data_IF_187296178872
#
_entry.id   IF_187296178872
#
_cell.length_a   1.000
_cell.length_b   1.000
_cell.length_c   1.000
_cell.angle_alpha   90.00
_cell.angle_beta   90.00
_cell.angle_gamma   90.00
#
_symmetry.space_group_name_H-M   'P 1'
#
loop_
_entity.id
_entity.type
_entity.pdbx_description
1 polymer ?
#
# COMPACT_ATOMS: atom_id res chain seq x y z
N UNK A 1 14.31 26.12 -11.96
CA UNK A 1 13.71 25.00 -12.90
C UNK A 1 13.20 25.41 -14.24
N UNK A 2 13.21 24.72 -15.27
CA UNK A 2 12.81 25.11 -16.54
C UNK A 2 11.45 24.07 -16.53
N UNK A 3 10.63 24.50 -17.50
CA UNK A 3 9.35 23.82 -17.95
C UNK A 3 9.67 22.72 -18.30
N UNK A 4 10.56 22.18 -18.81
CA UNK A 4 11.15 20.73 -19.10
C UNK A 4 11.15 20.10 -17.92
N UNK A 5 11.73 20.46 -17.19
CA UNK A 5 12.42 19.89 -16.09
C UNK A 5 11.13 19.28 -14.96
N UNK A 6 10.13 20.99 -14.92
CA UNK A 6 8.57 20.64 -14.26
C UNK A 6 7.85 19.55 -14.67
N UNK A 7 7.58 19.58 -15.90
CA UNK A 7 6.66 18.33 -16.38
C UNK A 7 7.37 17.09 -16.10
N UNK A 8 8.91 17.19 -16.29
CA UNK A 8 9.35 15.67 -15.78
C UNK A 8 9.09 14.94 -14.39
N UNK A 9 9.01 16.08 -13.46
CA UNK A 9 8.93 15.61 -12.22
C UNK A 9 7.40 15.43 -11.47
N UNK A 10 7.19 16.31 -12.31
CA UNK A 10 5.22 16.16 -12.15
C UNK A 10 4.93 14.18 -13.12
N UNK A 11 6.03 13.92 -14.11
CA UNK A 11 5.34 12.40 -14.49
C UNK A 11 6.11 11.81 -13.29
N UNK A 12 7.33 11.87 -12.68
CA UNK A 12 8.03 11.25 -11.86
C UNK A 12 6.99 11.37 -10.43
N UNK A 13 6.28 12.63 -9.88
CA UNK A 13 5.58 12.69 -8.64
C UNK A 13 4.53 11.92 -9.16
N UNK A 14 3.60 11.63 -10.24
CA UNK A 14 2.28 11.04 -10.12
C UNK A 14 2.73 9.64 -10.56
N UNK A 15 3.74 8.81 -11.08
CA UNK A 15 4.55 7.51 -11.21
C UNK A 15 4.86 7.30 -8.96
N UNK A 16 5.06 8.23 -8.59
CA UNK A 16 5.84 7.36 -7.37
C UNK A 16 4.34 7.30 -6.29
N UNK A 17 3.89 8.83 -6.58
CA UNK A 17 2.27 8.93 -5.62
C UNK A 17 1.14 7.62 -6.25
N UNK A 18 1.59 7.63 -7.33
CA UNK A 18 0.72 6.40 -7.47
C UNK A 18 0.61 4.94 -7.05
N UNK A 19 2.07 5.01 -6.64
CA UNK A 19 2.55 3.56 -5.53
C UNK A 19 2.56 3.88 -4.06
N UNK A 20 2.27 4.99 -3.82
CA UNK A 20 1.82 5.15 -2.50
C UNK A 20 0.11 5.19 -2.11
N UNK A 21 -0.64 5.47 -3.56
CA UNK A 21 -2.03 5.67 -2.95
C UNK A 21 -1.99 4.01 -3.51
N UNK A 22 -2.05 3.27 -4.40
CA UNK A 22 -2.33 1.95 -4.52
C UNK A 22 -2.26 1.22 -3.05
N UNK A 23 -0.76 1.23 -2.32
CA UNK A 23 -0.31 0.70 -0.93
C UNK A 23 -1.23 1.37 -0.25
N UNK A 24 -1.37 2.46 0.47
CA UNK A 24 -2.01 2.84 0.68
C UNK A 24 -3.49 3.15 1.18
N UNK A 25 -4.31 2.49 -0.16
CA UNK A 25 -5.57 2.07 -0.11
C UNK A 25 -5.61 0.78 0.52
N UNK A 26 -4.53 -0.15 0.50
CA UNK A 26 -5.20 -1.52 1.36
C UNK A 26 -4.61 -1.71 3.05
N UNK A 27 -4.09 0.31 2.97
CA UNK A 27 -4.06 0.35 4.73
C UNK A 27 -5.53 0.92 5.04
N UNK A 28 -5.71 1.67 3.98
CA UNK A 28 -7.23 2.43 4.73
C UNK A 28 -8.26 1.16 4.84
N UNK A 29 -8.24 -0.15 3.55
CA UNK A 29 -9.21 -0.81 3.77
C UNK A 29 -9.30 -1.79 5.05
N UNK A 30 -7.70 -1.80 5.81
CA UNK A 30 -7.59 -2.76 6.87
C UNK A 30 -8.20 -2.13 8.07
N UNK A 31 -7.39 -0.83 8.22
CA UNK A 31 -8.07 -0.08 8.79
C UNK A 31 -9.65 0.72 9.11
N UNK A 32 -10.58 0.58 7.93
CA UNK A 32 -11.87 1.18 7.29
C UNK A 32 -12.52 0.05 8.87
N UNK A 33 -12.59 -1.30 8.05
CA UNK A 33 -13.04 -2.56 8.87
C UNK A 33 -12.40 -2.28 10.46
N UNK A 34 -11.21 -2.48 10.99
CA UNK A 34 -10.66 -2.78 12.13
C UNK A 34 -10.55 -2.05 13.07
N UNK A 35 -10.56 -0.55 12.53
CA UNK A 35 -9.88 0.72 13.00
C UNK A 35 -8.67 0.18 13.99
N UNK A 36 -7.90 -0.42 13.45
CA UNK A 36 -6.46 -0.69 13.58
C UNK A 36 -5.62 -0.60 12.92
N UNK A 37 -4.20 -0.45 12.64
CA UNK A 37 -2.77 0.17 11.93
C UNK A 37 -2.43 -1.53 11.53
N UNK A 38 -2.68 -2.04 10.42
CA UNK A 38 -1.91 -2.99 10.07
C UNK A 38 -0.37 -3.06 9.77
N UNK A 39 0.55 -2.93 10.78
CA UNK A 39 2.32 -2.54 10.49
C UNK A 39 2.76 -3.46 9.59
N UNK A 40 2.06 -4.61 9.72
CA UNK A 40 3.01 -5.77 8.87
C UNK A 40 2.15 -5.69 6.86
N UNK A 41 1.52 -4.78 7.06
CA UNK A 41 1.40 -4.39 5.41
C UNK A 41 2.54 -4.22 4.47
N UNK A 42 3.26 -3.31 5.02
CA UNK A 42 5.03 -2.99 4.33
C UNK A 42 5.53 -4.65 4.12
N UNK A 43 5.21 -5.49 4.80
CA UNK A 43 6.28 -6.79 4.78
C UNK A 43 5.16 -7.22 3.68
N UNK A 44 3.65 -7.39 3.53
CA UNK A 44 3.28 -8.66 2.92
C UNK A 44 3.48 -8.00 1.13
N UNK A 45 3.45 -6.29 1.53
CA UNK A 45 4.18 -5.48 -0.02
C UNK A 45 5.57 -6.18 -0.75
N UNK A 46 6.27 -6.35 0.50
CA UNK A 46 7.57 -6.87 0.63
C UNK A 46 7.75 -8.48 -0.34
N UNK A 47 6.71 -9.42 0.66
CA UNK A 47 6.57 -10.36 0.20
C UNK A 47 6.21 -10.63 -1.31
N UNK A 48 5.05 -9.52 -1.57
CA UNK A 48 4.19 -9.62 -3.16
C UNK A 48 5.71 -9.28 -4.21
N UNK A 49 6.38 -8.79 -3.75
CA UNK A 49 7.91 -8.44 -4.79
C UNK A 49 8.85 -9.78 -5.10
N UNK A 50 8.80 -10.34 -3.58
CA UNK A 50 10.00 -11.47 -3.78
C UNK A 50 9.53 -12.90 -4.22
N UNK A 51 8.08 -12.96 -3.90
CA UNK A 51 7.26 -14.36 -4.99
C UNK A 51 7.02 -13.93 -6.13
N UNK A 52 6.92 -12.10 -6.88
CA UNK A 52 7.00 -12.70 -7.80
C UNK A 52 7.84 -12.63 -8.86
N UNK A 53 9.26 -12.14 -8.14
CA UNK A 53 11.11 -12.39 -8.12
C UNK A 53 11.06 -13.97 -8.58
N UNK A 54 10.64 -14.50 -7.64
CA UNK A 54 11.32 -16.33 -7.46
C UNK A 54 10.32 -16.69 -8.29
N UNK A 55 8.84 -16.47 -8.67
CA UNK A 55 8.02 -16.49 -10.06
C UNK A 55 9.28 -16.95 -11.22
N UNK A 56 9.65 -15.64 -11.67
CA UNK A 56 10.45 -15.43 -12.67
C UNK A 56 11.99 -16.53 -12.77
N UNK A 57 12.47 -16.11 -11.73
CA UNK A 57 13.93 -16.57 -11.53
C UNK A 57 14.32 -17.86 -11.45
N UNK A 58 13.10 -18.53 -10.63
CA UNK A 58 13.62 -19.72 -10.30
C UNK A 58 12.85 -20.71 -11.05
N UNK A 59 11.17 -20.53 -10.79
CA UNK A 59 10.42 -21.40 -11.73
C UNK A 59 10.57 -20.86 -12.98
N UNK A 60 11.03 -19.89 -13.68
CA UNK A 60 11.50 -19.53 -15.06
C UNK A 60 9.83 -19.43 -15.42
N UNK A 61 8.79 -19.06 -14.76
CA UNK A 61 7.58 -18.39 -15.34
C UNK A 61 7.56 -17.32 -16.14
N UNK A 62 6.56 -16.80 -16.77
CA UNK A 62 6.46 -15.91 -18.05
C UNK A 62 6.18 -15.28 -16.33
N UNK A 63 6.40 -13.86 -16.85
CA UNK A 63 6.33 -12.43 -15.50
C UNK A 63 4.50 -12.48 -15.69
N UNK A 64 3.43 -12.44 -16.64
CA UNK A 64 2.21 -12.56 -15.98
C UNK A 64 1.41 -14.06 -15.38
N UNK A 65 2.71 -15.15 -15.59
CA UNK A 65 1.84 -16.15 -14.87
C UNK A 65 2.56 -15.70 -13.55
N UNK A 66 3.30 -15.00 -12.94
CA UNK A 66 4.22 -14.95 -11.61
C UNK A 66 3.53 -14.24 -11.06
N UNK A 67 2.40 -13.04 -12.18
CA UNK A 67 1.61 -11.92 -11.41
C UNK A 67 0.60 -12.59 -11.00
N UNK A 68 0.15 -13.86 -11.60
CA UNK A 68 -1.14 -14.80 -11.17
C UNK A 68 -0.74 -15.26 -9.70
N UNK A 69 -0.15 -16.03 -9.52
CA UNK A 69 1.09 -16.90 -8.59
C UNK A 69 0.72 -15.86 -7.70
N UNK A 70 1.72 -14.80 -7.50
CA UNK A 70 2.27 -13.79 -6.66
C UNK A 70 0.56 -13.01 -6.20
N UNK A 71 -0.08 -12.90 -7.28
CA UNK A 71 -2.15 -12.32 -6.39
C UNK A 71 -1.91 -13.37 -5.26
N UNK A 72 -2.69 -14.65 -5.72
CA UNK A 72 -3.09 -16.02 -5.46
C UNK A 72 -2.09 -15.92 -3.74
N UNK A 73 -0.77 -16.20 -3.91
CA UNK A 73 -0.05 -16.72 -2.89
C UNK A 73 -0.14 -15.27 -1.67
N UNK A 74 -0.19 -13.98 -2.39
CA UNK A 74 -0.53 -13.09 -1.11
C UNK A 74 -1.53 -12.67 -0.26
N UNK A 75 -2.38 -12.79 -1.51
CA UNK A 75 -3.83 -12.31 -0.84
C UNK A 75 -3.90 -13.85 0.37
N UNK A 76 -3.83 -14.98 0.10
CA UNK A 76 -4.17 -16.17 0.99
C UNK A 76 -3.35 -15.51 2.28
N UNK A 77 -2.04 -15.14 1.60
CA UNK A 77 -1.08 -15.03 3.26
C UNK A 77 -1.63 -14.06 4.00
N UNK A 78 -2.28 -13.16 3.54
CA UNK A 78 -2.99 -12.15 4.20
C UNK A 78 -4.46 -12.52 4.87
N UNK A 79 -4.70 -13.32 4.42
CA UNK A 79 -5.98 -14.03 5.12
C UNK A 79 -5.38 -14.99 6.28
N UNK A 80 -4.40 -15.90 5.91
CA UNK A 80 -3.30 -16.02 7.09
C UNK A 80 -2.98 -15.69 7.93
N UNK A 81 -2.49 -14.43 7.70
CA UNK A 81 -1.40 -13.26 8.72
C UNK A 81 -2.64 -12.62 9.45
N UNK A 82 -4.11 -12.28 9.18
CA UNK A 82 -4.97 -12.16 9.90
C UNK A 82 -5.32 -13.24 11.11
N UNK A 83 -5.87 -14.15 10.01
CA UNK A 83 -6.33 -15.34 11.17
C UNK A 83 -5.29 -15.78 12.32
N UNK A 84 -4.36 -15.67 12.17
CA UNK A 84 -3.13 -15.75 13.23
C UNK A 84 -2.88 -15.07 14.38
N UNK A 85 -2.03 -13.37 13.33
CA UNK A 85 -2.13 -12.11 14.00
C UNK A 85 -3.13 -11.37 14.90
N UNK A 86 -3.92 -11.42 14.09
CA UNK A 86 -5.23 -10.08 14.23
C UNK A 86 -6.70 -10.84 15.07
N UNK A 87 -7.21 -11.93 14.32
CA UNK A 87 -8.44 -12.72 15.02
C UNK A 87 -8.37 -13.18 16.43
N UNK A 88 -7.12 -14.04 16.50
CA UNK A 88 -7.30 -14.16 18.12
C UNK A 88 -7.29 -13.03 19.48
N UNK A 89 -6.94 -12.30 18.73
CA UNK A 89 -6.51 -10.71 19.70
C UNK A 89 -7.79 -9.56 19.14
N UNK A 90 -8.52 -10.03 18.42
CA UNK A 90 -9.79 -9.74 18.64
C UNK A 90 -10.09 -8.50 19.48
N UNK A 91 -10.82 -9.42 20.48
CA UNK A 91 -11.55 -8.90 21.64
C UNK A 91 -10.53 -8.35 22.73
N UNK A 92 -9.35 -8.25 22.44
CA UNK A 92 -8.44 -7.69 23.63
C UNK A 92 -8.47 -6.33 23.19
N UNK A 93 -7.51 -5.65 24.03
CA UNK A 93 -7.07 -4.07 24.04
C UNK A 93 -6.68 -4.15 23.16
N UNK A 94 -6.99 -2.56 22.05
CA UNK A 94 -6.55 -2.71 20.56
C UNK A 94 -4.95 -2.50 20.72
N UNK A 95 -4.06 -1.97 21.71
CA UNK A 95 -2.79 -2.24 22.34
C UNK A 95 -2.25 -3.49 21.52
N UNK A 96 -3.04 -4.63 22.13
CA UNK A 96 -2.21 -5.86 22.04
C UNK A 96 -2.48 -6.21 20.60
N UNK A 97 -3.30 -5.93 20.02
CA UNK A 97 -3.63 -6.19 18.28
C UNK A 97 -2.44 -5.44 17.79
N UNK A 98 -2.23 -4.41 18.58
CA UNK A 98 -0.60 -3.40 17.74
C UNK A 98 0.50 -4.52 17.95
N UNK A 99 0.61 -4.84 19.33
CA UNK A 99 2.05 -5.29 19.39
C UNK A 99 1.81 -6.67 18.71
N UNK A 100 0.83 -7.08 18.51
CA UNK A 100 0.89 -8.64 17.56
C UNK A 100 1.56 -8.54 16.22
N UNK A 101 0.83 -6.90 15.50
CA UNK A 101 1.02 -6.55 14.18
C UNK A 101 2.39 -5.77 14.23
N UNK A 102 3.25 -5.73 15.09
CA UNK A 102 4.23 -5.68 14.97
C UNK A 102 5.24 -6.41 15.18
N UNK A 103 5.34 -7.52 15.76
CA UNK A 103 5.47 -8.81 15.74
C UNK A 103 5.53 -9.38 14.94
N UNK A 104 4.74 -9.81 13.93
CA UNK A 104 4.33 -10.42 12.80
C UNK A 104 5.30 -9.62 11.91
N UNK A 105 5.12 -8.24 11.93
CA UNK A 105 6.21 -7.40 11.09
C UNK A 105 7.66 -8.02 11.19
N UNK A 106 8.18 -7.81 12.00
CA UNK A 106 9.73 -8.51 12.69
C UNK A 106 9.20 -10.07 12.10
N UNK A 107 8.50 -10.58 12.26
CA UNK A 107 8.67 -12.07 12.13
C UNK A 107 9.28 -12.22 10.49
N UNK A 108 7.96 -11.66 9.93
CA UNK A 108 8.25 -11.61 8.36
C UNK A 108 9.38 -11.08 7.56
N UNK A 109 10.20 -10.07 8.61
CA UNK A 109 11.58 -9.02 8.10
C UNK A 109 12.61 -10.09 8.48
N UNK A 110 12.54 -10.91 9.49
CA UNK A 110 13.64 -11.84 9.92
C UNK A 110 13.49 -13.04 9.04
N UNK A 111 11.90 -13.79 8.56
CA UNK A 111 11.82 -14.74 8.20
C UNK A 111 12.24 -14.31 6.56
N UNK A 112 12.37 -13.31 5.91
CA UNK A 112 13.01 -12.98 4.79
C UNK A 112 13.92 -13.34 4.67
N UNK A 113 15.01 -12.40 6.01
CA UNK A 113 16.54 -12.50 5.93
C UNK A 113 16.73 -13.99 5.87
N UNK A 114 16.24 -14.62 6.68
CA UNK A 114 16.65 -15.96 6.29
C UNK A 114 16.77 -17.01 5.55
N UNK A 115 15.35 -16.65 4.86
CA UNK A 115 15.18 -17.45 3.72
C UNK A 115 15.07 -17.16 2.36
N UNK A 116 16.01 -15.72 2.20
CA UNK A 116 15.49 -15.01 0.87
C UNK A 116 17.08 -14.56 1.30
N UNK A 117 17.93 -14.64 2.26
CA UNK A 117 19.39 -13.69 2.31
C UNK A 117 19.27 -12.27 2.33
N UNK A 118 20.28 -11.69 3.61
CA UNK A 118 20.24 -10.19 3.65
C UNK A 118 20.68 -9.62 2.40
N UNK A 119 21.46 -10.17 1.46
CA UNK A 119 22.36 -9.59 0.54
C UNK A 119 21.06 -8.86 -0.75
N UNK A 120 20.99 -7.78 -0.93
CA UNK A 120 20.19 -7.35 -2.31
C UNK A 120 20.18 -8.00 -3.75
N UNK A 121 18.65 -8.14 -4.47
CA UNK A 121 18.56 -8.99 -5.78
C UNK A 121 18.58 -7.95 -6.19
N UNK A 122 19.01 -7.96 -7.73
CA UNK A 122 18.50 -7.40 -8.70
C UNK A 122 17.16 -8.37 -9.48
N UNK A 123 16.35 -7.18 -9.74
CA UNK A 123 14.85 -8.04 -10.26
C UNK A 123 15.77 -7.69 -11.86
N UNK A 124 14.52 -9.06 -12.78
CA UNK A 124 14.83 -8.83 -13.91
C UNK A 124 13.68 -8.07 -14.47
N UNK A 125 13.11 -7.23 -15.17
CA UNK A 125 12.42 -5.74 -15.84
C UNK A 125 11.78 -6.47 -17.24
N UNK A 126 10.43 -6.93 -16.96
CA UNK A 126 9.84 -7.41 -18.67
C UNK A 126 10.37 -6.45 -19.39
N UNK A 127 10.93 -6.50 -20.65
CA UNK A 127 11.10 -5.44 -21.85
C UNK A 127 9.85 -4.42 -22.13
N UNK A 128 8.93 -5.02 -22.36
CA UNK A 128 8.22 -3.80 -22.37
C UNK A 128 7.64 -2.58 -21.21
N UNK A 129 8.03 -2.75 -19.80
CA UNK A 129 8.08 -2.04 -18.67
C UNK A 129 9.72 -1.34 -18.74
N UNK A 130 10.63 -1.75 -19.15
CA UNK A 130 11.29 -0.92 -18.95
C UNK A 130 11.87 0.17 -20.05
N UNK A 131 11.23 0.00 -21.45
CA UNK A 131 11.29 0.75 -22.24
C UNK A 131 11.62 2.64 -21.98
N UNK A 132 12.14 2.78 -21.93
CA UNK A 132 12.12 4.95 -22.59
C UNK A 132 11.57 5.26 -23.65
N UNK A 133 10.26 6.00 -23.17
CA UNK A 133 9.23 6.77 -23.83
C UNK A 133 9.78 8.21 -24.30
N UNK A 134 10.01 8.71 -25.15
CA UNK A 134 10.44 10.18 -25.57
C UNK A 134 9.59 10.93 -25.88
N UNK A 135 8.71 12.00 -24.62
CA UNK A 135 7.63 12.86 -25.40
C UNK A 135 7.98 14.03 -25.38
N UNK A 136 9.02 14.32 -26.35
CA UNK A 136 9.29 16.18 -26.54
C UNK A 136 10.73 15.63 -25.82
N UNK A 137 10.79 16.51 -24.75
CA UNK A 137 11.86 17.21 -23.77
C UNK A 137 12.06 16.17 -22.77
N UNK A 138 10.64 15.53 -22.42
CA UNK A 138 10.37 14.42 -21.14
C UNK A 138 10.79 13.43 -21.65
N UNK A 139 11.12 12.46 -20.69
CA UNK A 139 11.52 10.75 -20.68
C UNK A 139 11.00 10.13 -19.65
N UNK A 140 10.12 9.05 -20.13
CA UNK A 140 9.48 8.62 -19.11
C UNK A 140 9.85 6.54 -19.46
N UNK A 141 10.07 6.04 -18.61
CA UNK A 141 10.19 4.75 -18.54
C UNK A 141 8.64 4.42 -18.97
N UNK A 142 8.07 2.98 -19.17
CA UNK A 142 6.97 2.89 -19.77
C UNK A 142 6.43 2.21 -18.23
N UNK A 143 7.18 1.59 -17.36
CA UNK A 143 5.96 1.13 -16.10
C UNK A 143 6.19 2.55 -15.30
N UNK A 144 6.53 3.82 -15.73
CA UNK A 144 5.82 5.03 -14.66
C UNK A 144 4.46 5.40 -15.08
N UNK A 145 4.30 5.29 -16.59
CA UNK A 145 2.85 5.02 -17.24
C UNK A 145 1.94 3.80 -16.69
N UNK A 146 2.63 2.92 -16.93
CA UNK A 146 1.77 1.23 -16.34
C UNK A 146 1.08 1.44 -14.74
N UNK A 147 2.10 2.40 -13.93
CA UNK A 147 2.03 2.22 -12.47
C UNK A 147 0.36 2.92 -12.50
N UNK A 148 0.22 4.01 -12.85
CA UNK A 148 -0.86 5.01 -12.59
C UNK A 148 -2.05 4.53 -13.05
N UNK A 149 -2.14 3.90 -14.49
CA UNK A 149 -3.02 2.77 -15.00
C UNK A 149 -3.99 2.13 -14.20
N UNK A 150 -2.75 1.37 -13.81
CA UNK A 150 -2.87 0.21 -13.17
C UNK A 150 -3.20 0.79 -11.79
N UNK A 151 -3.40 1.24 -10.79
CA UNK A 151 -3.49 2.23 -9.72
C UNK A 151 -5.31 2.84 -9.97
N UNK A 152 -5.25 3.38 -10.97
CA UNK A 152 -6.94 3.51 -10.96
C UNK A 152 -7.47 2.49 -11.51
N UNK A 153 -6.97 1.28 -12.14
CA UNK A 153 -8.41 0.74 -12.52
C UNK A 153 -7.99 -0.29 -11.42
N UNK A 154 -7.22 -0.14 -10.55
CA UNK A 154 -7.54 -1.44 -9.51
C UNK A 154 -8.35 -0.50 -7.99
N UNK A 155 -8.32 0.86 -8.09
CA UNK A 155 -9.05 1.71 -7.48
C UNK A 155 -10.72 2.12 -8.11
N UNK A 156 -10.85 1.50 -9.40
CA UNK A 156 -12.23 1.78 -9.80
C UNK A 156 -13.12 0.43 -9.52
N UNK A 157 -12.07 -1.22 -9.50
CA UNK A 157 -12.33 -2.28 -9.28
C UNK A 157 -13.08 -2.21 -8.15
N UNK A 158 -12.28 -1.69 -6.93
CA UNK A 158 -12.16 -1.41 -5.65
C UNK A 158 -13.68 -0.52 -5.04
N UNK A 159 -13.56 0.39 -5.56
CA UNK A 159 -14.87 1.25 -5.50
C UNK A 159 -16.19 0.49 -6.04
N UNK A 160 -15.67 -0.27 -7.02
CA UNK A 160 -16.73 -1.12 -7.58
C UNK A 160 -17.32 -2.12 -6.87
N UNK A 161 -16.49 -2.92 -5.74
CA UNK A 161 -16.61 -4.45 -5.27
C UNK A 161 -17.31 -3.19 -4.05
N UNK A 162 -16.45 -2.66 -3.35
CA UNK A 162 -16.97 -1.87 -1.81
C UNK A 162 -18.63 -1.35 -2.43
N UNK A 163 -18.84 0.29 -3.04
CA UNK A 163 -19.99 0.26 -3.57
C UNK A 163 -21.63 -0.35 -4.03
N UNK A 164 -20.71 -1.19 -5.32
CA UNK A 164 -21.82 -2.21 -5.81
C UNK A 164 -22.24 -3.83 -5.72
N UNK A 165 -21.48 -4.19 -4.63
CA UNK A 165 -21.70 -5.32 -4.21
C UNK A 165 -21.75 -5.87 -3.04
N UNK A 166 -22.76 -6.81 -2.77
CA UNK A 166 -23.71 -7.58 -1.44
C UNK A 166 -22.15 -7.22 -0.72
N UNK A 167 -20.77 -8.06 -0.50
CA UNK A 167 -19.73 -7.87 0.26
C UNK A 167 -19.36 -6.79 0.37
N UNK A 168 -19.39 -5.87 -0.49
CA UNK A 168 -19.35 -4.27 -0.13
C UNK A 168 -20.06 -3.60 0.65
N UNK A 169 -21.30 -4.03 0.61
CA UNK A 169 -22.25 -3.82 2.10
C UNK A 169 -22.22 -4.08 2.92
N UNK A 170 -21.73 -5.55 3.46
CA UNK A 170 -21.32 -5.68 4.55
C UNK A 170 -19.79 -5.45 5.02
N UNK A 171 -19.18 -4.82 4.13
CA UNK A 171 -17.65 -4.30 4.62
C UNK A 171 -18.05 -2.79 5.59
N UNK A 172 -18.95 -2.10 4.17
CA UNK A 172 -19.81 -0.71 5.15
C UNK A 172 -20.08 -0.73 6.63
N UNK A 173 -21.10 -2.41 6.41
CA UNK A 173 -22.22 -1.91 7.50
C UNK A 173 -20.98 -2.60 9.04
N UNK A 174 -19.94 -3.33 8.74
CA UNK A 174 -18.67 -3.70 9.53
C UNK A 174 -18.39 -2.60 10.09
N UNK A 175 -17.64 -1.79 9.02
CA UNK A 175 -16.97 -0.57 9.28
C UNK A 175 -17.69 0.79 10.16
N UNK A 176 -19.11 0.96 10.19
CA UNK A 176 -19.77 1.40 10.75
C UNK A 176 -19.88 0.85 12.49
N UNK A 177 -20.88 -0.55 12.99
CA UNK A 177 -21.12 -0.68 13.88
C UNK A 177 -20.88 -2.76 13.88
N UNK A 178 -19.65 -3.16 14.10
CA UNK A 178 -19.60 -4.48 14.24
C UNK A 178 -20.62 -5.25 14.55
N UNK A 179 -21.23 -5.11 16.25
CA UNK A 179 -22.06 -6.27 16.91
C UNK A 179 -23.61 -5.99 16.04
N UNK A 180 -23.70 -4.45 15.33
CA UNK A 180 -24.95 -4.64 14.73
C UNK A 180 -24.93 -5.54 13.64
N UNK A 181 -23.91 -5.25 12.77
CA UNK A 181 -23.42 -6.05 11.57
C UNK A 181 -24.04 -7.40 12.20
N UNK A 182 -23.13 -8.17 13.66
CA UNK A 182 -23.63 -9.75 13.90
C UNK A 182 -24.70 -10.12 13.57
N UNK A 183 -25.76 -9.19 14.44
CA UNK A 183 -27.24 -9.22 15.16
C UNK A 183 -28.25 -9.16 14.07
N UNK A 184 -27.71 -8.53 12.72
CA UNK A 184 -27.95 -8.89 10.98
C UNK A 184 -27.12 -9.77 10.26
N UNK A 185 -27.15 -11.15 11.13
CA UNK A 185 -26.33 -11.98 10.11
C UNK A 185 -25.34 -11.99 9.48
N UNK A 186 -24.59 -10.99 9.41
CA UNK A 186 -23.30 -10.57 8.84
C UNK A 186 -22.44 -11.18 9.29
N UNK A 187 -21.80 -12.10 8.50
CA UNK A 187 -20.49 -12.95 8.81
C UNK A 187 -19.08 -11.85 9.10
N UNK A 188 -19.03 -11.35 10.17
CA UNK A 188 -18.19 -10.52 10.75
C UNK A 188 -16.62 -10.84 9.93
N UNK A 189 -16.44 -12.47 10.70
CA UNK A 189 -15.28 -12.45 10.12
C UNK A 189 -14.69 -13.37 8.73
N UNK A 190 -15.43 -13.75 8.01
CA UNK A 190 -15.66 -13.65 6.51
C UNK A 190 -15.30 -12.44 5.98
N UNK A 191 -15.70 -11.34 6.72
CA UNK A 191 -15.77 -10.14 5.73
C UNK A 191 -14.55 -9.32 6.31
N UNK A 192 -14.00 -9.81 7.53
CA UNK A 192 -12.73 -9.33 7.81
C UNK A 192 -11.64 -9.98 6.77
N UNK A 193 -11.69 -11.65 6.99
CA UNK A 193 -11.09 -11.61 6.00
C UNK A 193 -10.56 -11.64 4.86
N UNK A 194 -11.68 -11.51 3.75
CA UNK A 194 -11.79 -10.83 2.95
C UNK A 194 -11.26 -9.37 2.43
N UNK A 195 -11.57 -8.81 3.44
CA UNK A 195 -10.58 -7.24 3.56
C UNK A 195 -9.31 -7.51 3.90
N UNK A 196 -8.70 -8.56 4.40
CA UNK A 196 -7.55 -8.85 4.88
C UNK A 196 -6.73 -9.77 3.21
N UNK A 197 -7.63 -10.04 2.49
CA UNK A 197 -7.09 -10.64 1.26
C UNK A 197 -7.27 -9.77 0.06
N UNK A 198 -7.71 -8.86 -0.13
CA UNK A 198 -8.31 -7.61 -1.03
C UNK A 198 -7.01 -6.73 -0.75
N UNK A 199 -7.00 -6.07 1.04
CA UNK A 199 -5.72 -5.07 1.11
C UNK A 199 -4.33 -5.86 0.57
N UNK A 200 -4.25 -7.30 0.92
CA UNK A 200 -3.30 -8.19 0.93
C UNK A 200 -2.37 -8.02 -0.74
N UNK A 201 -3.89 -8.29 -1.55
CA UNK A 201 -4.04 -8.03 -2.78
C UNK A 201 -3.10 -7.00 -3.54
N UNK A 202 -4.08 -5.90 -3.14
CA UNK A 202 -3.30 -4.52 -3.53
C UNK A 202 -1.87 -4.26 -3.55
N UNK A 203 -1.40 -4.92 -2.52
CA UNK A 203 -0.34 -5.14 -1.16
C UNK A 203 0.98 -5.55 -2.52
N UNK A 204 0.43 -6.97 -3.34
CA UNK A 204 1.15 -7.94 -4.02
C UNK A 204 1.49 -6.91 -5.33
N UNK A 205 -0.11 -6.29 -6.14
CA UNK A 205 0.26 -5.39 -6.74
C UNK A 205 1.66 -4.21 -6.73
N UNK A 206 1.60 -3.17 -5.70
CA UNK A 206 2.34 -3.09 -5.34
C UNK A 206 3.63 -2.89 -5.53
N UNK A 207 4.05 -4.39 -4.66
CA UNK A 207 5.17 -4.72 -4.60
C UNK A 207 6.18 -5.38 -5.94
N UNK A 208 5.16 -5.93 -6.91
CA UNK A 208 5.82 -5.98 -8.24
C UNK A 208 5.95 -5.07 -9.30
N UNK A 209 5.03 -3.50 -8.78
CA UNK A 209 5.27 -2.32 -9.87
C UNK A 209 6.32 -2.02 -9.02
N UNK A 210 6.41 -1.71 -7.71
CA UNK A 210 7.88 -1.59 -7.02
C UNK A 210 9.19 -1.66 -7.97
N UNK A 211 9.09 -3.28 -7.67
CA UNK A 211 10.23 -4.10 -8.09
C UNK A 211 10.41 -3.61 -9.48
N UNK A 212 9.58 -3.22 -10.19
CA UNK A 212 9.49 -2.96 -11.77
C UNK A 212 10.31 -1.76 -11.97
N UNK A 213 9.90 -0.81 -10.97
CA UNK A 213 10.46 0.51 -10.77
C UNK A 213 11.80 1.07 -10.71
N UNK A 214 11.62 0.32 -9.10
CA UNK A 214 12.98 0.09 -8.23
C UNK A 214 13.48 -1.20 -8.60
N UNK A 215 14.16 -1.99 -9.66
CA UNK A 215 14.58 -3.29 -9.66
C UNK A 215 15.93 -3.66 -8.69
N UNK A 216 15.83 -3.98 -7.52
CA UNK A 216 16.50 -4.45 -6.53
C UNK A 216 15.15 -5.02 -5.41
N UNK A 217 15.71 -6.03 -4.74
CA UNK A 217 14.73 -6.53 -3.44
C UNK A 217 15.52 -6.57 -2.37
N UNK A 218 15.20 -6.07 -1.34
CA UNK A 218 15.97 -6.06 0.05
C UNK A 218 14.76 -6.67 1.30
N UNK A 219 14.94 -7.54 1.85
CA UNK A 219 14.02 -7.94 3.22
C UNK A 219 13.26 -6.76 3.75
N UNK A 220 14.28 -5.69 3.98
CA UNK A 220 13.51 -4.37 4.98
C UNK A 220 13.16 -3.85 3.72
N UNK A 221 12.71 -3.81 2.36
CA UNK A 221 12.51 -2.41 1.44
C UNK A 221 10.54 -2.70 1.81
N UNK A 222 10.21 -3.33 2.86
CA UNK A 222 8.75 -2.85 3.12
C UNK A 222 8.95 -1.74 3.97
N UNK A 223 9.44 -1.57 4.84
CA UNK A 223 9.53 -1.04 6.16
C UNK A 223 9.27 0.63 5.94
N UNK A 224 10.15 0.94 5.04
CA UNK A 224 10.07 2.94 4.79
C UNK A 224 8.78 3.23 3.67
N UNK A 225 8.95 2.63 2.20
CA UNK A 225 7.72 2.84 1.76
C UNK A 225 6.15 2.34 2.66
N UNK A 226 6.05 1.04 3.70
CA UNK A 226 4.91 1.22 4.29
C UNK A 226 4.49 1.81 5.37
N UNK A 227 5.49 3.20 5.85
CA UNK A 227 5.27 3.51 6.58
C UNK A 227 5.23 4.98 5.93
N UNK A 228 5.57 5.59 4.40
CA UNK A 228 5.11 6.54 3.79
C UNK A 228 3.47 6.02 3.29
N UNK A 229 3.18 4.94 2.95
CA UNK A 229 1.94 4.75 2.51
C UNK A 229 1.11 5.07 3.83
N UNK A 230 1.48 4.76 4.91
CA UNK A 230 0.31 4.97 6.34
C UNK A 230 0.45 6.32 6.36
N UNK A 231 1.95 7.08 6.07
CA UNK A 231 1.61 8.71 6.48
C UNK A 231 0.53 9.74 5.07
N UNK A 232 0.50 8.92 3.90
CA UNK A 232 -0.31 9.11 2.98
C UNK A 232 -1.33 8.76 3.33
N UNK A 233 -2.26 7.75 3.91
CA UNK A 233 -3.19 7.18 4.41
C UNK A 233 -3.89 8.08 5.36
N UNK A 234 -2.84 8.53 6.07
CA UNK A 234 -3.43 9.23 7.37
C UNK A 234 -3.55 10.74 6.93
N UNK A 235 -3.03 11.38 6.25
CA UNK A 235 -2.56 12.58 5.36
C UNK A 235 -4.21 12.36 4.82
N UNK A 236 -4.65 11.69 3.89
CA UNK A 236 -5.88 11.43 3.14
C UNK A 236 -7.00 11.60 3.92
N UNK A 237 -6.78 10.90 5.28
CA UNK A 237 -8.00 10.75 6.04
C UNK A 237 -7.74 9.42 6.24
N UNK A 238 -7.79 8.36 7.09
CA UNK A 238 -7.47 7.33 7.11
C UNK A 238 -9.00 6.81 7.50
N UNK A 239 -9.49 5.02 7.18
CA UNK A 239 -10.27 4.79 6.28
C UNK A 239 -11.05 4.99 5.11
N UNK A 240 -10.82 6.43 4.62
CA UNK A 240 -11.27 6.97 3.25
C UNK A 240 -10.59 6.54 2.21
N UNK A 241 -11.19 5.68 1.38
CA UNK A 241 -10.21 5.39 0.27
C UNK A 241 -9.56 6.05 -0.76
N UNK A 242 -11.38 6.95 -0.88
CA UNK A 242 -10.35 8.29 -1.88
C UNK A 242 -9.52 9.01 -1.54
N UNK A 243 -9.58 9.33 -0.06
CA UNK A 243 -8.98 10.10 0.61
C UNK A 243 -7.18 9.53 0.83
N UNK A 244 -7.03 8.04 1.11
CA UNK A 244 -5.80 7.20 0.92
C UNK A 244 -5.31 7.97 -0.67
N UNK A 245 -6.03 7.80 -1.32
CA UNK A 245 -5.33 8.03 -2.80
C UNK A 245 -5.26 9.39 -2.86
N UNK A 246 -5.40 10.57 -2.90
CA UNK A 246 -5.25 11.94 -2.71
C UNK A 246 -3.74 12.02 -1.79
N UNK A 247 -4.04 11.26 -0.73
CA UNK A 247 -2.82 11.47 0.27
C UNK A 247 -1.46 11.00 -0.12
N UNK A 248 -1.53 9.58 -0.78
CA UNK A 248 -0.44 9.49 -1.58
C UNK A 248 0.07 10.43 -2.82
N UNK A 249 -0.68 10.56 -3.52
CA UNK A 249 -0.30 11.66 -4.89
C UNK A 249 0.04 12.97 -4.21
N UNK A 250 -0.17 13.50 -3.33
CA UNK A 250 0.21 14.42 -2.34
C UNK A 250 1.31 14.38 -1.83
N UNK A 251 1.55 13.41 -1.24
CA UNK A 251 3.05 12.71 -0.64
C UNK A 251 3.80 12.64 -1.44
N UNK A 252 3.57 11.35 -2.28
CA UNK A 252 4.67 11.66 -4.08
C UNK A 252 5.07 13.11 -4.85
N UNK A 253 3.55 13.82 -4.93
CA UNK A 253 4.17 15.08 -5.72
C UNK A 253 5.13 15.95 -4.35
N UNK A 254 4.62 16.25 -2.84
CA UNK A 254 5.84 16.94 -2.01
C UNK A 254 6.94 16.35 -2.19
N UNK A 255 7.43 15.17 -2.23
CA UNK A 255 8.22 14.61 -2.16
C UNK A 255 9.49 14.27 -3.28
N UNK A 256 8.79 14.69 -4.87
CA UNK A 256 9.51 15.02 -5.80
C UNK A 256 9.80 15.98 -5.84
N UNK A 257 8.66 17.30 -5.48
CA UNK A 257 8.92 18.57 -5.78
C UNK A 257 9.77 19.23 -4.50
N UNK A 258 10.02 18.59 -3.44
CA UNK A 258 11.07 19.17 -2.05
C UNK A 258 12.20 18.87 -2.69
N UNK A 259 12.41 17.84 -3.15
CA UNK A 259 13.93 16.93 -3.73
C UNK A 259 13.94 17.84 -5.04
N UNK A 260 13.34 18.41 -5.69
CA UNK A 260 13.66 19.09 -7.01
C UNK A 260 13.74 20.78 -6.49
N UNK A 261 13.54 20.84 -5.76
CA UNK A 261 13.18 22.38 -6.13
C UNK A 261 14.67 23.03 -4.56
N UNK A 262 14.43 22.45 -3.44
CA UNK A 262 15.53 21.93 -2.52
C UNK A 262 16.45 21.04 -2.62
N UNK A 263 17.54 20.56 -3.92
CA UNK A 263 18.60 19.71 -3.93
C UNK A 263 19.21 19.54 -2.08
N UNK A 264 20.00 20.42 -1.85
CA UNK A 264 20.84 20.27 -0.78
C UNK A 264 20.32 19.64 0.82
N UNK A 265 18.77 19.41 0.48
CA UNK A 265 18.03 19.24 1.56
C UNK A 265 17.26 17.63 1.48
N UNK A 266 17.52 16.74 -0.33
CA UNK A 266 17.22 15.89 -0.47
C UNK A 266 17.45 14.67 0.22
N UNK A 267 19.11 15.05 1.26
CA UNK A 267 18.92 13.66 2.81
C UNK A 267 17.82 13.62 3.52
N UNK A 268 16.69 14.57 3.62
CA UNK A 268 16.18 14.65 4.16
C UNK A 268 14.54 14.28 3.51
N UNK A 269 14.56 13.88 2.91
CA UNK A 269 13.44 13.73 2.18
C UNK A 269 12.18 12.84 2.92
N UNK A 270 12.54 12.12 3.74
CA UNK A 270 11.75 11.03 4.41
C UNK A 270 11.67 11.64 6.22
N UNK A 271 11.94 12.85 6.12
CA UNK A 271 11.84 13.81 7.51
C UNK A 271 10.48 14.35 7.06
N UNK A 272 10.55 15.53 5.41
CA UNK A 272 9.37 15.95 4.99
C UNK A 272 7.94 14.94 5.06
N UNK A 273 8.21 13.90 4.66
CA UNK A 273 7.16 13.32 4.68
C UNK A 273 6.63 13.20 6.46
N UNK A 274 7.32 13.26 7.46
CA UNK A 274 6.57 12.65 8.61
C UNK A 274 6.29 14.60 9.93
N UNK A 275 7.05 15.24 8.91
CA UNK A 275 6.75 16.75 9.14
C UNK A 275 5.29 17.01 8.23
N UNK A 276 5.14 16.46 7.34
CA UNK A 276 4.19 17.05 6.49
C UNK A 276 2.76 16.29 7.58
N UNK A 277 3.15 14.96 7.80
CA UNK A 277 1.87 14.00 8.87
C UNK A 277 1.47 15.04 9.79
N UNK A 278 2.75 15.48 10.69
CA UNK A 278 2.47 16.47 11.82
C UNK A 278 1.69 17.37 11.73
N UNK A 279 2.49 18.21 10.87
CA UNK A 279 1.55 19.82 10.55
C UNK A 279 -0.14 19.04 10.40
N UNK A 280 -0.63 18.06 9.53
CA UNK A 280 -1.74 17.91 8.79
C UNK A 280 -2.45 17.28 10.19
N UNK A 281 -2.10 16.68 11.12
CA UNK A 281 -2.81 16.05 12.37
C UNK A 281 -2.66 17.55 13.04
N UNK A 282 -1.67 18.26 13.22
CA UNK A 282 -2.41 19.52 13.95
C UNK A 282 -3.49 20.36 13.58
N UNK A 283 -3.37 20.51 12.21
CA UNK A 283 -4.59 21.50 11.46
C UNK A 283 -5.86 20.93 11.46
N UNK A 284 -5.73 19.55 11.02
CA UNK A 284 -6.75 18.41 10.51
C UNK A 284 -7.11 17.10 11.27
N UNK A 285 -7.27 16.71 12.34
CA UNK A 285 -6.80 15.37 12.75
C UNK A 285 -7.47 14.43 11.93
N UNK A 286 -8.52 14.35 11.11
CA UNK A 286 -9.30 13.58 10.21
C UNK A 286 -8.47 13.60 8.97
N UNK A 287 -7.68 13.90 9.17
CA UNK A 287 -6.66 14.06 7.45
C UNK A 287 -7.91 14.77 6.67
N UNK A 288 -7.50 15.27 5.50
CA UNK A 288 -8.41 15.74 4.65
C UNK A 288 -9.24 15.78 3.51
N UNK A 289 -9.85 14.14 3.81
CA UNK A 289 -11.07 13.93 3.31
C UNK A 289 -11.83 12.87 4.40
N UNK A 290 -11.15 12.79 5.65
CA UNK A 290 -11.64 11.87 6.53
C UNK A 290 -13.15 12.38 7.10
N UNK A 291 -13.94 11.21 7.98
CA UNK A 291 -15.27 11.95 8.27
C UNK A 291 -15.29 11.54 9.87
N UNK A 292 -15.47 12.86 10.77
CA UNK A 292 -15.42 12.77 12.14
C UNK A 292 -16.76 11.70 12.14
N UNK A 293 -16.57 10.48 12.92
CA UNK A 293 -17.21 9.57 14.17
C UNK A 293 -17.21 10.21 15.03
N UNK A 294 -18.43 10.99 15.38
CA UNK A 294 -18.66 11.31 17.12
C UNK A 294 -19.09 9.96 17.60
N UNK A 295 -17.87 9.87 18.74
CA UNK A 295 -18.08 8.70 19.84
C UNK A 295 -19.56 9.06 20.42
N UNK A 296 -19.96 8.14 20.74
CA UNK A 296 -21.54 8.19 21.27
C UNK A 296 -20.98 8.11 23.11
N UNK A 297 -21.24 9.12 23.35
CA UNK A 297 -21.00 8.93 24.64
C UNK A 297 -22.41 8.54 25.55
#
# INVERSE_FOLDING_TARGET
>A
MTPALFLQHIANALSLGSLYALIAIGYTMVYGILRLINFAHGDVFMLGAYVAFYGTAILSLPWWASLILTILCISLFGVGLEKIAYKPLRDSPKISIMISAIGASYLIENLAVLLFGGRPKGVTVPEMMGRVLHFGSVSIVTVSLVIPLFTFLLLAILLWIVNRTKTGMAMRAVSTDVEAARLMAIDVDGIVSITFGIGSLLAAFGGILWSFKYPQLNPLMGVMPGLKCFIAAVIGGIGSISGAVLGGFLLGLIEIMTVALLPTLSGYRDAFAFVLLIVVLLVKPTGLLGKRQAEKV
#
